data_IF_001836327222
#
_entry.id   IF_001836327222
#
_cell.length_a   1.000
_cell.length_b   1.000
_cell.length_c   1.000
_cell.angle_alpha   90.00
_cell.angle_beta   90.00
_cell.angle_gamma   90.00
#
_symmetry.space_group_name_H-M   'P 1'
#
loop_
_entity.id
_entity.type
_entity.pdbx_description
1 polymer ?
#
# COMPACT_ATOMS: atom_id res chain seq x y z
N UNK A 1 -8.70 5.48 -0.68
CA UNK A 1 -8.57 6.77 -1.50
C UNK A 1 -7.19 6.21 -2.80
N UNK A 2 -6.25 6.06 -2.35
CA UNK A 2 -5.11 5.91 -3.22
C UNK A 2 -5.04 5.55 -4.71
N UNK A 3 -5.24 4.51 -4.42
CA UNK A 3 -5.87 3.52 -5.51
C UNK A 3 -7.02 3.97 -6.63
N UNK A 4 -8.04 4.53 -6.33
CA UNK A 4 -8.69 5.37 -6.65
C UNK A 4 -8.36 6.95 -7.80
N UNK A 5 -7.35 7.42 -7.23
CA UNK A 5 -6.70 8.48 -7.26
C UNK A 5 -5.46 7.86 -8.26
N UNK A 6 -4.67 7.04 -8.51
CA UNK A 6 -4.10 6.28 -9.50
C UNK A 6 -4.85 5.50 -11.01
N UNK A 7 -5.93 5.07 -10.49
CA UNK A 7 -6.93 4.38 -11.18
C UNK A 7 -7.76 5.32 -11.79
N UNK A 8 -7.88 6.51 -11.87
CA UNK A 8 -8.57 7.55 -12.77
C UNK A 8 -8.78 6.83 -14.19
N UNK A 9 -9.84 6.98 -14.24
CA UNK A 9 -10.38 6.68 -16.33
C UNK A 9 -9.39 7.58 -17.16
N UNK A 10 -10.06 8.63 -16.44
CA UNK A 10 -9.21 10.05 -16.93
C UNK A 10 -7.45 10.28 -16.97
N UNK A 11 -6.42 10.15 -17.99
CA UNK A 11 -5.08 10.04 -17.51
C UNK A 11 -4.82 11.19 -16.71
N UNK A 12 -5.41 12.84 -17.31
CA UNK A 12 -4.61 13.91 -16.78
C UNK A 12 -5.13 14.07 -15.35
N UNK A 13 -6.20 13.08 -14.78
CA UNK A 13 -6.55 13.06 -13.00
C UNK A 13 -5.59 12.76 -12.39
N UNK A 14 -4.88 11.71 -12.75
CA UNK A 14 -3.85 10.90 -12.22
C UNK A 14 -2.46 11.80 -11.64
N UNK A 15 -2.41 11.39 -10.44
CA UNK A 15 -0.86 12.15 -9.95
C UNK A 15 0.25 11.65 -10.53
N UNK A 16 1.19 12.37 -10.53
CA UNK A 16 2.56 12.72 -10.63
C UNK A 16 3.16 12.26 -9.51
N UNK A 17 4.10 11.26 -9.59
CA UNK A 17 5.44 10.78 -8.92
C UNK A 17 5.97 11.66 -7.67
N UNK A 18 5.46 12.89 -7.66
CA UNK A 18 5.90 13.91 -6.91
C UNK A 18 4.78 14.37 -5.95
N UNK A 19 3.52 14.03 -6.79
CA UNK A 19 2.23 14.28 -5.55
C UNK A 19 1.90 13.01 -5.15
N UNK A 20 1.99 11.62 -5.48
CA UNK A 20 1.87 10.34 -5.08
C UNK A 20 2.62 10.15 -3.93
N UNK A 21 3.96 10.61 -4.00
CA UNK A 21 4.99 10.70 -2.95
C UNK A 21 4.71 11.52 -1.57
N UNK A 22 3.99 12.65 -2.16
CA UNK A 22 3.62 13.55 -0.61
C UNK A 22 2.38 12.98 -0.10
N UNK A 23 1.56 12.03 -0.72
CA UNK A 23 0.12 11.64 -0.82
C UNK A 23 0.75 10.61 0.16
N UNK A 24 1.32 9.47 0.00
CA UNK A 24 2.07 8.63 0.63
C UNK A 24 2.71 9.18 2.18
N UNK A 25 3.40 10.14 2.24
CA UNK A 25 3.58 10.91 3.57
C UNK A 25 3.48 11.17 4.44
N UNK A 26 1.79 11.12 4.13
CA UNK A 26 1.04 11.90 4.74
C UNK A 26 -0.09 10.79 5.78
N UNK A 27 0.37 9.68 5.22
CA UNK A 27 -0.30 8.29 5.42
C UNK A 27 0.26 8.25 7.28
N UNK A 28 -0.42 7.33 7.85
CA UNK A 28 0.12 7.19 9.04
C UNK A 28 1.19 6.19 8.89
N UNK A 29 2.42 6.39 9.24
CA UNK A 29 3.67 5.58 9.29
C UNK A 29 3.09 4.32 10.53
N UNK A 30 2.68 3.71 10.06
CA UNK A 30 2.74 2.77 11.00
C UNK A 30 4.11 1.87 10.88
N UNK A 31 4.78 1.84 11.91
CA UNK A 31 6.31 0.81 11.61
C UNK A 31 5.61 -0.42 11.46
N UNK A 32 5.22 -0.98 10.44
CA UNK A 32 5.42 -2.09 9.97
C UNK A 32 6.63 -2.79 10.77
N UNK A 33 6.81 -3.60 11.66
CA UNK A 33 7.46 -4.45 11.87
C UNK A 33 8.42 -4.66 11.23
N UNK A 34 8.55 -4.82 9.92
CA UNK A 34 9.40 -5.51 9.15
C UNK A 34 9.06 -5.45 7.19
N UNK A 35 9.84 -5.39 6.76
CA UNK A 35 9.43 -5.53 5.12
C UNK A 35 8.48 -6.32 4.93
N UNK A 36 7.62 -6.58 4.07
CA UNK A 36 7.00 -7.24 3.78
C UNK A 36 7.37 -8.23 2.52
N UNK A 37 9.31 -8.19 2.08
CA UNK A 37 9.08 -8.87 1.47
C UNK A 37 10.56 -9.74 2.36
N UNK A 38 10.02 -9.88 3.39
CA UNK A 38 10.80 -11.02 4.87
C UNK A 38 9.66 -11.71 5.36
N UNK A 39 9.88 -13.36 4.84
CA UNK A 39 9.00 -14.45 5.08
C UNK A 39 9.08 -14.46 6.62
N UNK A 40 8.61 -14.49 7.37
CA UNK A 40 8.79 -14.76 8.78
C UNK A 40 8.33 -15.41 9.29
N UNK A 41 6.86 -15.86 8.88
CA UNK A 41 5.91 -16.79 9.15
C UNK A 41 5.11 -17.99 8.08
N UNK A 42 6.24 -19.26 7.57
CA UNK A 42 5.54 -20.08 6.68
C UNK A 42 4.28 -20.77 7.59
N UNK A 43 4.00 -20.32 8.78
CA UNK A 43 3.64 -21.36 9.50
C UNK A 43 1.41 -20.96 9.99
N UNK A 44 1.57 -19.60 9.78
CA UNK A 44 0.12 -18.93 10.27
C UNK A 44 -0.78 -18.91 8.52
N UNK A 45 -0.81 -19.74 7.50
CA UNK A 45 -1.54 -19.32 6.48
C UNK A 45 -2.59 -20.64 6.20
N UNK A 46 -2.52 -21.46 7.56
CA UNK A 46 -3.76 -22.75 7.69
C UNK A 46 -4.83 -23.13 8.25
N UNK A 47 -4.95 -22.22 9.24
CA UNK A 47 -5.86 -22.33 10.34
C UNK A 47 -6.39 -21.16 10.33
N UNK A 48 -7.29 -20.20 9.28
CA UNK A 48 -8.44 -19.38 9.60
C UNK A 48 -9.60 -19.03 8.50
N UNK A 49 -9.42 -20.45 8.27
CA UNK A 49 -10.72 -20.73 7.47
C UNK A 49 -11.80 -21.51 8.20
N UNK A 50 -11.67 -22.07 8.91
CA UNK A 50 -12.95 -22.34 10.03
C UNK A 50 -13.41 -21.38 10.98
#
# INVERSE_FOLDING_TARGET
DILMLCWSYHPANRPDFSKLLTTLEKLPRKRLARSPSHPIHLSRSAESVF
#
